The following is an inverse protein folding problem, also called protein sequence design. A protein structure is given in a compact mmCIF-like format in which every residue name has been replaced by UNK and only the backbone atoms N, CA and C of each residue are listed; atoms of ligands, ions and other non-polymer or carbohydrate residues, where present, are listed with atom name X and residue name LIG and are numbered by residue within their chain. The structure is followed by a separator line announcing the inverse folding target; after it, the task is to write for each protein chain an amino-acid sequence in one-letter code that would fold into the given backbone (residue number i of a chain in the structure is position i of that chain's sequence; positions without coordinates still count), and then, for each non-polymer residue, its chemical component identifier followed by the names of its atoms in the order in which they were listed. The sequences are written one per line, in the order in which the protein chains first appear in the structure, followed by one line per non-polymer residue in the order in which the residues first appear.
data_IF_355279348654
#
_entry.id   IF_355279348654
#
_cell.length_a   1.000
_cell.length_b   1.000
_cell.length_c   1.000
_cell.angle_alpha   90.00
_cell.angle_beta   90.00
_cell.angle_gamma   90.00
#
_symmetry.space_group_name_H-M   'P 1'
#
loop_
_entity.id
_entity.type
_entity.pdbx_description
1 polymer ?
#
# COMPACT_ATOMS: atom_id res chain seq x y z
N UNK A 1 10.45 8.91 -35.66
CA UNK A 1 11.61 9.19 -35.69
C UNK A 1 12.22 7.54 -36.22
N UNK A 2 11.72 6.24 -36.22
CA UNK A 2 12.28 4.80 -37.15
C UNK A 2 11.78 5.16 -38.29
N UNK A 3 10.81 5.60 -38.80
CA UNK A 3 10.09 5.22 -39.73
C UNK A 3 10.90 6.83 -40.83
N UNK A 4 11.47 7.70 -40.53
CA UNK A 4 12.27 8.80 -41.26
C UNK A 4 13.65 8.05 -41.21
N UNK A 5 13.85 7.45 -40.24
CA UNK A 5 15.74 6.78 -40.22
C UNK A 5 15.63 5.98 -41.34
N UNK A 6 14.59 4.81 -41.37
CA UNK A 6 14.48 4.09 -42.78
C UNK A 6 14.25 4.34 -44.06
N UNK A 7 13.74 5.61 -44.21
CA UNK A 7 13.18 6.56 -45.04
C UNK A 7 11.92 6.08 -45.91
N UNK A 8 11.31 5.79 -45.02
CA UNK A 8 9.29 5.22 -45.40
C UNK A 8 8.51 6.88 -45.11
N UNK A 9 8.99 7.44 -44.49
CA UNK A 9 8.54 9.02 -44.43
C UNK A 9 9.80 10.00 -44.49
N UNK A 10 9.52 11.23 -45.26
CA UNK A 10 10.31 12.04 -45.57
C UNK A 10 10.42 13.41 -44.12
N UNK A 11 9.10 13.44 -43.44
CA UNK A 11 9.02 14.44 -42.16
C UNK A 11 8.35 13.46 -41.17
N UNK A 12 8.93 14.16 -39.55
CA UNK A 12 8.21 13.35 -38.40
C UNK A 12 6.92 13.64 -38.30
N UNK A 13 5.84 13.11 -38.38
CA UNK A 13 4.68 13.98 -38.15
C UNK A 13 4.69 14.15 -36.38
N UNK A 14 5.40 13.70 -35.64
CA UNK A 14 5.45 13.95 -34.08
C UNK A 14 6.01 14.87 -33.88
N UNK A 15 6.67 15.50 -34.52
CA UNK A 15 7.64 17.00 -34.34
C UNK A 15 6.46 18.26 -34.01
N UNK A 16 5.30 18.20 -35.03
CA UNK A 16 4.38 19.22 -35.09
C UNK A 16 3.11 18.77 -34.00
N UNK A 17 3.54 18.09 -32.60
CA UNK A 17 2.67 17.75 -31.79
C UNK A 17 3.05 19.01 -30.64
N UNK A 18 2.18 19.54 -29.92
CA UNK A 18 2.48 20.09 -28.95
C UNK A 18 2.77 19.66 -27.71
N UNK A 19 3.90 19.85 -27.06
CA UNK A 19 4.71 19.60 -26.20
C UNK A 19 4.25 19.56 -24.81
N UNK A 20 2.94 19.19 -24.62
CA UNK A 20 1.93 19.38 -23.69
C UNK A 20 2.87 19.15 -22.75
N UNK A 21 3.37 20.09 -21.58
CA UNK A 21 4.01 20.29 -20.20
C UNK A 21 2.69 19.37 -19.29
N UNK A 22 2.39 18.50 -19.18
CA UNK A 22 2.29 18.22 -17.99
C UNK A 22 2.41 19.08 -16.68
N UNK A 23 1.32 19.97 -16.12
CA UNK A 23 1.55 20.72 -14.55
C UNK A 23 1.74 19.75 -14.25
N UNK A 24 2.65 19.83 -13.25
CA UNK A 24 2.82 18.09 -12.20
C UNK A 24 2.60 19.27 -10.86
N UNK A 25 1.32 18.01 -11.22
CA UNK A 25 0.00 18.18 -10.21
C UNK A 25 0.94 17.68 -8.76
N UNK A 26 1.51 18.07 -7.79
CA UNK A 26 1.63 17.52 -6.90
C UNK A 26 0.97 16.98 -6.01
N UNK A 27 1.31 15.28 -5.96
CA UNK A 27 -0.14 15.14 -5.10
C UNK A 27 -0.49 15.30 -3.74
N UNK A 28 -1.66 15.31 -3.75
CA UNK A 28 -2.06 15.83 -2.50
C UNK A 28 -1.71 14.92 -1.23
N UNK A 29 -0.93 15.29 -0.23
CA UNK A 29 -0.17 14.24 0.97
C UNK A 29 -1.56 14.59 1.98
N UNK A 30 -2.30 13.74 2.68
CA UNK A 30 -3.23 13.94 3.69
C UNK A 30 -2.08 14.07 5.10
N UNK A 31 -2.51 15.13 5.74
CA UNK A 31 -2.31 14.86 7.08
C UNK A 31 -1.97 14.12 7.88
N UNK A 32 -1.62 13.19 9.16
CA UNK A 32 -1.69 12.88 10.08
C UNK A 32 -3.23 12.41 10.45
N UNK A 33 -4.00 13.70 11.15
CA UNK A 33 -5.15 13.79 11.21
C UNK A 33 -5.94 13.64 10.05
N UNK A 34 -6.38 13.80 8.97
CA UNK A 34 -6.73 13.12 7.54
C UNK A 34 -6.50 11.46 7.56
N UNK A 35 -5.38 11.23 7.97
CA UNK A 35 -5.36 9.90 7.89
C UNK A 35 -5.90 8.98 8.49
N UNK A 36 -5.66 9.53 9.69
CA UNK A 36 -6.12 9.06 10.49
C UNK A 36 -8.04 8.84 10.80
N UNK A 37 -8.49 10.16 10.19
CA UNK A 37 -9.61 9.98 9.83
C UNK A 37 -10.24 9.12 8.95
N UNK A 38 -9.50 8.98 7.82
CA UNK A 38 -9.48 8.26 6.86
C UNK A 38 -9.34 6.22 7.59
N UNK A 39 -8.81 6.05 7.81
CA UNK A 39 -8.33 4.84 8.37
C UNK A 39 -9.91 4.34 9.30
N UNK A 40 -10.41 5.36 10.02
CA UNK A 40 -11.22 5.07 11.31
C UNK A 40 -12.57 5.21 10.58
N UNK A 41 -13.03 5.82 9.47
CA UNK A 41 -14.15 5.88 8.88
C UNK A 41 -14.79 4.98 8.79
N UNK A 42 -14.47 3.23 8.73
CA UNK A 42 -15.35 2.36 8.08
C UNK A 42 -15.91 1.69 9.74
N UNK A 43 -17.45 1.35 9.05
CA UNK A 43 -17.98 1.12 10.72
C UNK A 43 -17.98 -0.54 10.59
N UNK A 44 -17.70 -0.63 12.04
CA UNK A 44 -16.94 -2.05 12.47
C UNK A 44 -17.92 -2.66 13.23
N UNK A 45 -19.26 -2.12 12.95
CA UNK A 45 -20.50 -3.17 12.98
C UNK A 45 -20.63 -4.25 12.30
N UNK A 46 -19.96 -4.53 11.43
CA UNK A 46 -19.68 -5.25 9.98
C UNK A 46 -18.72 -5.98 9.59
N UNK A 47 -18.47 -7.14 9.23
CA UNK A 47 -17.53 -7.66 8.60
C UNK A 47 -16.74 -7.04 7.39
N UNK A 48 -17.68 -6.67 6.64
CA UNK A 48 -16.98 -6.14 5.35
C UNK A 48 -16.43 -4.26 6.09
N UNK A 49 -16.72 -3.86 7.05
CA UNK A 49 -16.12 -2.64 7.48
C UNK A 49 -15.09 -3.09 8.36
N UNK A 50 -14.62 -3.93 9.37
CA UNK A 50 -13.63 -4.65 9.88
C UNK A 50 -12.53 -4.90 9.11
N UNK A 51 -12.87 -5.86 7.91
CA UNK A 51 -12.23 -5.61 6.54
C UNK A 51 -11.40 -4.51 5.98
N UNK A 52 -12.34 -3.43 5.83
CA UNK A 52 -12.00 -2.17 5.16
C UNK A 52 -11.00 -1.41 6.03
N UNK A 53 -11.50 -1.43 7.65
CA UNK A 53 -10.78 -0.52 8.56
C UNK A 53 -9.28 -1.39 8.26
N UNK A 54 -8.86 -2.20 8.47
CA UNK A 54 -7.66 -3.62 8.66
C UNK A 54 -6.70 -3.57 7.07
N UNK A 55 -7.62 -3.15 5.88
CA UNK A 55 -6.70 -2.73 4.91
C UNK A 55 -6.50 -1.65 4.53
N UNK A 56 -6.96 -0.51 5.21
CA UNK A 56 -6.44 0.93 5.26
C UNK A 56 -5.25 1.21 5.95
N UNK A 57 -5.57 0.11 7.51
CA UNK A 57 -4.19 0.05 8.40
C UNK A 57 -3.18 -0.56 8.23
N UNK A 58 -3.09 -1.68 7.40
CA UNK A 58 -2.39 -2.42 6.68
C UNK A 58 -1.63 -1.47 5.68
N UNK A 59 -2.56 -1.15 4.59
CA UNK A 59 -1.84 -0.42 3.58
C UNK A 59 -0.94 0.67 4.04
N UNK A 60 -1.25 1.30 4.95
CA UNK A 60 -1.04 2.68 5.86
C UNK A 60 0.72 2.35 6.83
N UNK A 61 0.35 1.69 7.59
CA UNK A 61 1.72 1.04 8.37
C UNK A 61 2.43 0.32 7.67
N UNK A 62 2.34 0.13 6.32
CA UNK A 62 3.18 -0.49 5.54
C UNK A 62 3.88 -0.42 4.18
N UNK A 63 3.10 0.76 4.04
CA UNK A 63 3.17 1.68 2.83
C UNK A 63 3.20 0.20 1.58
N UNK A 64 2.55 -0.77 1.16
CA UNK A 64 2.11 -1.47 -0.06
C UNK A 64 1.84 -1.60 -1.25
N UNK A 65 2.65 -1.64 -1.58
CA UNK A 65 1.86 -1.35 -3.18
C UNK A 65 -0.10 -2.02 -3.59
N UNK A 66 -0.76 -1.20 -3.98
CA UNK A 66 -2.32 -2.01 -3.96
C UNK A 66 -2.40 -3.34 -4.01
N UNK A 67 -1.55 -3.82 -5.32
CA UNK A 67 -1.22 -4.87 -5.83
C UNK A 67 -0.86 -6.13 -4.82
N UNK A 68 0.43 -5.28 -4.07
CA UNK A 68 1.08 -6.45 -2.98
C UNK A 68 -0.16 -6.69 -1.98
N UNK A 69 -0.76 -5.70 -1.08
CA UNK A 69 -1.99 -5.68 -0.35
C UNK A 69 -3.24 -6.84 -1.10
N UNK A 70 -3.48 -6.75 -1.67
CA UNK A 70 -4.64 -7.33 -2.76
C UNK A 70 -4.31 -8.74 -2.39
N UNK A 71 -3.19 -9.44 -3.19
CA UNK A 71 -2.11 -10.16 -3.29
C UNK A 71 -1.72 -11.29 -2.50
N UNK A 72 -1.91 -10.43 -1.04
CA UNK A 72 -1.22 -10.80 0.12
C UNK A 72 -1.73 -12.33 0.74
N UNK A 73 -1.08 -13.00 0.91
CA UNK A 73 -1.24 -14.56 1.52
C UNK A 73 -0.82 -14.45 2.87
N UNK A 74 -2.13 -15.43 3.58
CA UNK A 74 -1.82 -16.00 4.73
C UNK A 74 -0.33 -16.08 5.46
N UNK A 75 0.30 -16.84 4.66
CA UNK A 75 1.69 -17.99 5.13
C UNK A 75 2.35 -16.67 4.78
N UNK A 76 2.08 -15.09 4.28
CA UNK A 76 2.93 -14.32 4.01
C UNK A 76 3.18 -13.06 5.18
N UNK A 77 2.32 -13.72 5.98
CA UNK A 77 1.70 -12.61 7.46
C UNK A 77 2.15 -13.16 8.59
N UNK A 78 3.82 -12.65 9.20
CA UNK A 78 3.79 -13.01 10.34
C UNK A 78 3.46 -12.34 11.64
N UNK A 79 2.26 -12.54 12.31
CA UNK A 79 1.61 -12.13 13.31
C UNK A 79 2.46 -11.92 14.63
N UNK A 80 3.34 -12.65 14.89
CA UNK A 80 3.85 -13.11 15.89
C UNK A 80 5.45 -12.08 15.52
N UNK A 81 6.01 -12.00 14.59
CA UNK A 81 7.22 -11.07 14.34
C UNK A 81 6.17 -9.24 13.80
N UNK A 82 5.16 -9.42 13.79
CA UNK A 82 4.59 -8.06 13.65
C UNK A 82 5.41 -7.70 12.24
N UNK A 83 5.34 -8.37 11.12
CA UNK A 83 5.76 -8.67 9.57
C UNK A 83 4.98 -9.03 8.24
N UNK A 84 5.41 -8.40 7.46
CA UNK A 84 4.75 -9.12 6.05
C UNK A 84 5.99 -9.50 4.75
N UNK A 85 5.82 -10.04 4.38
CA UNK A 85 6.73 -11.02 3.26
C UNK A 85 6.16 -10.26 1.70
N UNK A 86 6.59 -9.13 0.96
CA UNK A 86 6.10 -9.43 -0.06
C UNK A 86 7.08 -9.04 -1.56
N UNK A 87 6.84 -9.31 -2.57
CA UNK A 87 7.62 -9.65 -3.73
C UNK A 87 7.13 -8.28 -4.56
N UNK A 88 8.21 -7.90 -4.65
CA UNK A 88 8.73 -6.17 -5.68
C UNK A 88 8.83 -6.99 -6.82
N UNK A 89 8.85 -6.21 -7.90
CA UNK A 89 9.37 -6.29 -9.53
C UNK A 89 10.59 -6.93 -9.70
N UNK A 90 10.64 -8.16 -10.33
CA UNK A 90 11.62 -8.90 -10.78
C UNK A 90 11.80 -10.61 -9.63
N UNK A 91 10.75 -10.60 -8.60
CA UNK A 91 10.52 -11.23 -7.77
C UNK A 91 11.59 -11.06 -6.65
N UNK A 92 11.85 -10.39 -6.42
CA UNK A 92 12.67 -9.84 -5.11
C UNK A 92 11.84 -9.66 -4.32
N UNK A 93 12.06 -10.52 -3.07
CA UNK A 93 11.35 -10.15 -1.75
C UNK A 93 12.11 -9.50 -1.24
N UNK A 94 11.21 -8.81 -0.20
CA UNK A 94 11.25 -7.85 0.64
C UNK A 94 10.26 -8.16 2.26
N UNK A 95 11.12 -7.82 3.38
CA UNK A 95 10.14 -7.83 4.92
C UNK A 95 10.10 -6.45 5.07
N UNK A 96 8.67 -6.38 5.14
CA UNK A 96 7.99 -5.00 5.65
C UNK A 96 6.96 -5.07 6.84
N UNK A 97 7.78 -4.21 8.31
CA UNK A 97 6.94 -4.19 9.52
C UNK A 97 5.72 -3.97 9.51
N UNK A 98 4.69 -4.19 10.25
CA UNK A 98 3.21 -3.87 10.30
C UNK A 98 3.09 -2.98 11.65
N UNK A 99 4.00 -2.64 12.67
CA UNK A 99 3.19 -2.14 13.49
C UNK A 99 2.22 -2.76 14.40
N UNK A 100 1.91 -2.45 15.50
CA UNK A 100 1.21 -2.67 16.31
C UNK A 100 -0.28 -2.32 16.09
N UNK A 101 -0.64 -1.43 16.00
CA UNK A 101 -1.98 -1.46 15.41
C UNK A 101 -2.17 -2.13 14.27
N UNK A 102 -1.72 -2.18 12.98
CA UNK A 102 -2.05 -2.66 11.93
C UNK A 102 -1.85 -4.52 12.07
N UNK A 103 -1.54 -5.15 13.33
CA UNK A 103 -1.10 -6.21 14.03
C UNK A 103 -2.51 -6.53 14.63
N UNK A 104 -3.00 -5.92 15.36
CA UNK A 104 -3.88 -5.91 15.96
C UNK A 104 -5.11 -5.88 14.93
N UNK A 105 -5.13 -5.01 14.42
CA UNK A 105 -6.29 -5.11 13.32
C UNK A 105 -6.40 -6.84 12.76
N UNK A 106 -5.16 -6.96 12.21
CA UNK A 106 -5.04 -8.37 11.47
C UNK A 106 -5.97 -9.48 12.05
N UNK A 107 -5.25 -9.74 13.76
CA UNK A 107 -6.00 -10.53 14.27
C UNK A 107 -7.77 -10.17 14.30
N UNK A 108 -7.79 -9.11 14.96
CA UNK A 108 -9.24 -8.85 14.57
C UNK A 108 -10.42 -9.58 13.49
N UNK A 109 -9.28 -9.15 12.58
CA UNK A 109 -10.21 -9.61 11.26
C UNK A 109 -9.93 -10.97 11.16
N UNK A 110 -9.03 -11.64 10.99
CA UNK A 110 -9.13 -12.96 10.92
C UNK A 110 -10.02 -13.43 12.00
N UNK A 111 -9.88 -12.86 13.13
CA UNK A 111 -11.52 -14.11 14.66
C UNK A 111 -12.61 -13.53 14.10
N UNK A 112 -12.83 -12.38 13.75
CA UNK A 112 -14.76 -11.91 13.75
C UNK A 112 -15.10 -11.94 12.43
N UNK A 113 -14.72 -11.53 11.36
CA UNK A 113 -14.76 -11.17 10.04
C UNK A 113 -14.33 -12.10 8.97
N UNK A 114 -13.40 -12.56 8.80
CA UNK A 114 -12.63 -12.80 7.41
C UNK A 114 -13.57 -14.58 7.43
N UNK A 115 -14.12 -15.23 7.85
CA UNK A 115 -14.65 -16.55 7.92
C UNK A 115 -16.30 -16.26 7.45
N UNK A 116 -16.95 -15.09 8.11
CA UNK A 116 -17.98 -14.71 7.35
C UNK A 116 -18.31 -14.20 6.08
N UNK A 117 -17.09 -13.46 5.70
CA UNK A 117 -16.83 -13.33 4.27
C UNK A 117 -16.81 -14.30 3.22
N UNK A 118 -15.84 -15.57 3.54
CA UNK A 118 -15.46 -16.36 2.98
C UNK A 118 -16.45 -17.08 2.64
N UNK A 119 -17.81 -17.26 3.39
CA UNK A 119 -18.70 -18.53 2.66
C UNK A 119 -18.44 -19.36 2.78
N UNK A 120 -17.84 -20.11 3.24
CA UNK A 120 -17.15 -21.55 3.19
C UNK A 120 -16.54 -21.87 1.64
N UNK A 121 -15.97 -20.75 0.92
CA UNK A 121 -14.58 -20.38 -0.27
C UNK A 121 -13.25 -20.77 0.55
N UNK A 122 -12.74 -21.63 0.20
CA UNK A 122 -11.41 -21.73 0.60
C UNK A 122 -10.58 -20.79 -0.23
N UNK A 123 -10.10 -20.48 0.26
CA UNK A 123 -9.08 -18.93 0.53
C UNK A 123 -7.82 -19.07 0.86
N UNK A 124 -6.44 -18.97 0.51
CA UNK A 124 -5.14 -18.47 1.19
C UNK A 124 -4.82 -17.13 1.05
N UNK A 125 -6.06 -15.97 0.54
CA UNK A 125 -5.83 -14.32 0.64
C UNK A 125 -6.22 -13.81 1.48
N UNK A 126 -5.20 -12.79 2.53
CA UNK A 126 -5.74 -12.45 3.41
C UNK A 126 -6.70 -11.75 3.28
N UNK A 127 -7.12 -10.71 2.20
CA UNK A 127 -8.08 -9.82 2.04
C UNK A 127 -8.94 -10.59 0.92
N UNK A 128 -10.59 -10.60 1.00
CA UNK A 128 -11.55 -10.99 0.15
C UNK A 128 -12.34 -10.22 0.09
N UNK A 129 -13.19 -10.32 -1.03
CA UNK A 129 -13.61 -9.40 -1.65
C UNK A 129 -15.55 -10.36 -0.11
N UNK A 130 -16.86 -8.90 -0.85
CA UNK A 130 -18.23 -9.94 0.14
C UNK A 130 -18.39 -10.87 -0.49
N UNK A 131 -17.90 -11.46 -1.92
CA UNK A 131 -18.27 -12.92 -2.13
C UNK A 131 -17.28 -13.79 -1.98
N UNK A 132 -16.48 -13.74 -1.59
CA UNK A 132 -14.92 -15.21 -0.45
C UNK A 132 -14.08 -14.70 -1.92
N UNK A 133 -14.21 -13.82 -2.48
CA UNK A 133 -13.37 -13.99 -4.32
C UNK A 133 -12.37 -13.22 -3.58
N UNK A 134 -11.14 -12.96 -5.00
CA UNK A 134 -10.12 -11.61 -4.88
C UNK A 134 -10.68 -10.37 -4.79
N UNK A 135 -10.03 -9.24 -4.47
CA UNK A 135 -10.27 -8.25 -4.71
C UNK A 135 -9.80 -7.66 -6.00
N UNK A 136 -10.47 -6.69 -6.47
CA UNK A 136 -9.84 -5.85 -7.79
C UNK A 136 -9.15 -4.69 -7.14
N UNK A 137 -8.42 -4.08 -8.07
CA UNK A 137 -8.01 -2.92 -7.62
C UNK A 137 -8.60 -1.85 -7.52
N UNK A 138 -9.57 -1.75 -8.66
CA UNK A 138 -10.86 -0.86 -8.67
C UNK A 138 -11.74 -0.93 -7.79
N UNK A 139 -11.96 -2.32 -7.45
CA UNK A 139 -13.07 -2.22 -5.85
C UNK A 139 -12.32 -1.43 -4.85
N UNK A 140 -10.83 -1.70 -4.63
CA UNK A 140 -10.61 -1.16 -3.47
C UNK A 140 -10.21 0.26 -3.41
N UNK A 141 -10.33 0.93 -4.82
CA UNK A 141 -9.69 2.40 -4.95
C UNK A 141 -11.27 3.10 -4.75
N UNK A 142 -12.48 2.25 -4.97
CA UNK A 142 -13.34 2.63 -4.43
C UNK A 142 -14.08 2.97 -3.36
N UNK A 143 -13.07 1.57 -2.54
CA UNK A 143 -13.72 1.71 -1.06
C UNK A 143 -12.61 2.52 -0.54
N UNK A 144 -11.37 2.63 -0.84
CA UNK A 144 -10.98 4.61 -0.38
C UNK A 144 -11.88 5.47 -0.53
N UNK A 145 -12.02 5.76 -2.22
CA UNK A 145 -13.21 7.30 -2.32
C UNK A 145 -13.88 6.97 -1.40
N UNK A 146 -15.03 5.78 -1.51
CA UNK A 146 -16.18 5.85 -0.41
C UNK A 146 -15.65 6.56 0.85
N UNK A 147 -14.92 6.04 1.58
CA UNK A 147 -14.75 6.84 2.96
C UNK A 147 -13.87 7.85 2.71
N UNK A 148 -13.13 8.36 1.66
CA UNK A 148 -12.59 9.82 1.75
C UNK A 148 -13.59 10.94 1.86
N UNK A 149 -14.78 10.16 1.13
CA UNK A 149 -15.83 11.38 0.76
C UNK A 149 -16.70 11.22 2.56
N UNK A 150 -16.98 10.26 3.10
CA UNK A 150 -17.81 10.45 4.43
C UNK A 150 -16.87 10.99 5.12
N UNK A 151 -15.56 11.29 5.39
CA UNK A 151 -15.16 12.31 6.11
C UNK A 151 -14.76 13.55 5.68
N UNK A 152 -15.16 14.29 4.67
CA UNK A 152 -14.99 15.22 4.06
C UNK A 152 -13.84 15.31 3.33
N UNK A 153 -12.84 14.45 3.09
CA UNK A 153 -11.29 14.77 2.51
C UNK A 153 -11.80 14.60 0.90
N UNK A 154 -11.18 15.33 0.00
CA UNK A 154 -11.34 15.26 -1.34
C UNK A 154 -11.26 14.21 -1.75
N UNK A 155 -11.71 13.91 -2.96
CA UNK A 155 -12.20 12.82 -3.81
C UNK A 155 -11.05 12.13 -4.74
N UNK A 156 -9.97 13.13 -5.14
CA UNK A 156 -8.21 12.84 -5.32
C UNK A 156 -7.87 11.73 -4.88
N UNK A 157 -8.23 11.43 -3.79
CA UNK A 157 -7.55 10.48 -2.99
C UNK A 157 -7.68 9.21 -3.37
N UNK A 158 -6.53 8.25 -3.40
CA UNK A 158 -6.07 6.90 -3.92
C UNK A 158 -5.61 6.51 -2.69
N UNK A 159 -5.21 4.90 -2.97
CA UNK A 159 -4.67 4.09 -2.63
C UNK A 159 -2.68 4.23 -2.71
N UNK A 160 -2.40 4.93 -4.04
CA UNK A 160 -1.52 5.19 -4.18
C UNK A 160 -1.16 6.85 -3.17
N UNK A 161 -1.91 7.07 -2.98
CA UNK A 161 -1.92 8.55 -1.76
C UNK A 161 -1.39 7.92 -0.42
N UNK A 162 -2.69 7.03 0.01
CA UNK A 162 -2.03 6.47 1.78
C UNK A 162 -0.54 6.15 1.57
N UNK A 163 -0.21 5.54 0.19
CA UNK A 163 1.27 4.61 0.27
C UNK A 163 2.22 5.94 0.13
N UNK A 164 1.91 7.20 -0.26
CA UNK A 164 2.67 8.19 -0.47
C UNK A 164 2.73 8.98 1.31
N UNK A 165 1.35 9.08 1.83
CA UNK A 165 1.48 9.61 3.20
C UNK A 165 2.58 8.29 4.20
N UNK A 166 2.42 7.10 4.08
CA UNK A 166 3.07 6.13 4.55
C UNK A 166 4.87 6.96 4.28
N UNK A 167 5.30 7.09 3.39
CA UNK A 167 6.57 7.49 3.30
C UNK A 167 7.30 9.11 3.99
N UNK A 168 6.05 9.88 3.64
CA UNK A 168 5.77 11.17 3.78
C UNK A 168 6.42 11.33 5.05
N UNK A 169 4.90 10.87 6.20
CA UNK A 169 5.05 10.88 7.67
C UNK A 169 6.25 9.94 8.63
N UNK A 170 6.78 8.99 7.89
CA UNK A 170 7.87 8.91 8.12
C UNK A 170 9.52 9.44 8.18
N UNK A 171 9.37 10.26 6.98
CA UNK A 171 10.60 11.00 7.27
C UNK A 171 9.96 12.87 7.86
N UNK A 172 8.87 13.38 7.75
CA UNK A 172 8.62 14.11 8.50
C UNK A 172 8.85 13.55 9.84
N UNK A 173 8.80 12.41 10.26
CA UNK A 173 9.35 11.79 12.21
C UNK A 173 11.03 11.60 12.05
N UNK A 174 11.68 12.19 11.05
CA UNK A 174 13.06 11.94 10.97
C UNK A 174 14.05 10.10 10.72
N UNK A 175 12.96 9.67 9.87
CA UNK A 175 13.20 8.33 9.67
C UNK A 175 14.32 8.33 7.95
N UNK A 176 15.41 7.79 7.76
CA UNK A 176 16.52 7.90 7.08
C UNK A 176 16.01 7.47 5.93
N UNK A 177 15.91 8.40 4.53
CA UNK A 177 15.16 8.24 3.16
C UNK A 177 15.39 6.83 2.66
N UNK A 178 16.98 6.20 2.82
CA UNK A 178 17.35 4.94 2.55
C UNK A 178 16.45 3.94 3.22
N UNK A 179 16.00 4.14 4.50
CA UNK A 179 15.54 3.30 4.94
C UNK A 179 13.90 2.77 4.26
N UNK A 180 13.40 4.08 4.38
CA UNK A 180 12.08 4.43 3.29
C UNK A 180 12.04 3.93 2.11
N UNK A 181 12.85 3.58 1.47
CA UNK A 181 13.23 3.61 -0.31
C UNK A 181 13.12 1.80 0.21
N UNK A 182 13.83 1.55 1.02
CA UNK A 182 14.28 0.13 0.96
C UNK A 182 12.62 -0.38 1.10
N UNK A 183 12.15 0.47 2.56
CA UNK A 183 10.59 -0.72 3.04
C UNK A 183 9.66 -0.34 1.41
N UNK A 184 9.67 0.47 1.06
CA UNK A 184 9.16 0.60 -0.56
C UNK A 184 9.16 -0.08 -1.50
N UNK A 185 10.41 -0.68 -1.39
CA UNK A 185 10.98 -1.59 -2.63
C UNK A 185 11.28 -0.87 -3.74
N UNK A 186 12.05 -0.08 -3.92
CA UNK A 186 12.19 1.14 -5.08
C UNK A 186 13.60 0.27 -5.80
N UNK A 187 13.65 0.02 -7.04
CA UNK A 187 14.69 -0.85 -7.33
C UNK A 187 16.29 -0.24 -7.86
N UNK A 188 16.10 0.70 -7.75
CA UNK A 188 17.47 1.42 -8.50
C UNK A 188 18.75 1.57 -6.93
N UNK A 189 18.40 0.99 -5.31
CA UNK A 189 19.48 0.67 -5.05
C UNK A 189 19.00 -0.98 -5.03
N UNK A 190 20.62 -1.41 -5.41
CA UNK A 190 20.95 -2.74 -5.65
C UNK A 190 21.42 -3.04 -4.20
N UNK A 191 20.81 -3.18 -3.33
CA UNK A 191 20.84 -4.04 -1.69
C UNK A 191 20.14 -5.28 -2.08
N UNK A 192 20.62 -6.30 -2.77
CA UNK A 192 20.57 -7.75 -2.36
C UNK A 192 21.23 -7.41 -0.82
N UNK A 193 20.67 -7.34 0.29
CA UNK A 193 20.59 -7.30 1.88
C UNK A 193 19.62 -8.66 1.76
N UNK A 194 20.82 -9.63 1.93
CA UNK A 194 20.57 -10.92 2.71
C UNK A 194 19.37 -10.04 3.91
N UNK A 195 18.26 -10.44 4.49
CA UNK A 195 17.31 -10.01 5.31
C UNK A 195 17.65 -11.17 5.86
N UNK A 196 18.86 -10.63 7.01
CA UNK A 196 19.34 -11.39 8.24
C UNK A 196 17.96 -11.22 9.76
N UNK A 197 18.08 -11.38 10.20
CA UNK A 197 17.08 -11.22 11.85
C UNK A 197 17.93 -10.05 12.28
N UNK A 198 18.89 -9.39 12.50
CA UNK A 198 19.64 -7.95 12.39
C UNK A 198 19.12 -7.08 11.70
N UNK A 199 18.83 -7.48 10.20
CA UNK A 199 18.15 -5.92 9.31
C UNK A 199 16.86 -6.03 9.76
N UNK A 200 16.09 -7.17 9.87
CA UNK A 200 14.71 -7.16 10.12
C UNK A 200 13.96 -6.42 11.62
N UNK A 201 15.18 -6.64 12.56
CA UNK A 201 15.18 -5.97 14.38
C UNK A 201 15.41 -4.27 13.93
N UNK A 202 16.22 -4.21 12.87
CA UNK A 202 16.39 -2.92 12.79
C UNK A 202 15.44 -2.12 11.87
N UNK A 203 15.04 -2.51 11.33
CA UNK A 203 13.92 -1.79 10.33
C UNK A 203 12.54 -1.84 11.14
N UNK A 204 12.43 -2.68 12.24
CA UNK A 204 10.96 -2.53 12.86
C UNK A 204 11.46 -1.65 13.59
N UNK A 205 12.77 -1.34 14.93
CA UNK A 205 13.06 -0.19 15.84
C UNK A 205 12.69 0.98 14.89
N UNK A 206 13.28 1.38 13.37
CA UNK A 206 12.93 2.57 12.77
C UNK A 206 11.57 2.48 12.37
N UNK A 207 10.84 1.53 12.17
CA UNK A 207 9.33 1.58 12.17
C UNK A 207 8.39 1.92 13.25
N UNK A 208 8.63 1.75 14.65
CA UNK A 208 8.51 1.87 15.68
C UNK A 208 8.30 3.12 16.30
N UNK A 209 9.86 3.59 15.86
CA UNK A 209 10.37 4.97 16.14
C UNK A 209 9.57 6.26 15.41
N UNK A 210 9.46 5.88 14.31
CA UNK A 210 8.82 7.22 13.40
C UNK A 210 7.83 6.91 12.68
N UNK A 211 7.10 5.50 12.78
CA UNK A 211 5.77 5.57 11.99
C UNK A 211 4.75 5.99 13.35
N UNK A 212 3.56 6.58 12.78
CA UNK A 212 2.32 7.12 13.45
C UNK A 212 2.05 5.78 14.42
N UNK A 213 1.90 4.42 13.64
CA UNK A 213 1.26 3.81 13.72
C UNK A 213 2.29 1.87 14.18
N UNK A 214 3.73 2.64 14.66
CA UNK A 214 4.49 1.94 15.15
C UNK A 214 4.47 1.38 16.65
#
# INVERSE_FOLDING_TARGET
QYLCREGEIIKDPSLDIPNFRKSRYLPRILSEIETEKLITAPDLSSAIGIRDRTMLEVLYASGLRTSELLNLRYSEVNLQQAVVKVFGKGAKERIVPLGMEATAWLKKYYEESRQELLKNISSDLVFVSSRGRQMTRQNFWHIVKKYARLVGIDAAISPHTIRHCFATHLLNHNADLRVVQSLLGHSSISTTQIYTHVATTRLKNIHSCHHPRG
#
